data_IF_090515596976
#
_entry.id   IF_090515596976
#
_cell.length_a   1.000
_cell.length_b   1.000
_cell.length_c   1.000
_cell.angle_alpha   90.00
_cell.angle_beta   90.00
_cell.angle_gamma   90.00
#
_symmetry.space_group_name_H-M   'P 1'
#
loop_
_entity.id
_entity.type
_entity.pdbx_description
1 polymer ?
#
# COMPACT_ATOMS: atom_id res chain seq x y z
N UNK A 1 29.57 4.83 26.69
CA UNK A 1 30.44 5.67 26.24
C UNK A 1 30.26 6.95 25.52
N UNK A 2 31.11 7.90 26.36
CA UNK A 2 30.33 9.48 26.04
C UNK A 2 31.16 9.56 24.62
N UNK A 3 30.27 9.80 23.77
CA UNK A 3 30.22 10.17 21.95
C UNK A 3 31.59 11.09 22.18
N UNK A 4 32.40 11.20 20.81
CA UNK A 4 33.82 11.93 20.81
C UNK A 4 33.28 13.35 21.29
N UNK A 5 31.80 13.49 20.64
CA UNK A 5 31.57 15.16 20.45
C UNK A 5 31.30 15.50 22.59
N UNK A 6 31.16 14.25 23.14
CA UNK A 6 31.39 15.30 24.79
C UNK A 6 32.44 15.35 25.23
N UNK A 7 33.31 14.84 24.56
CA UNK A 7 34.75 14.35 25.30
C UNK A 7 35.80 15.60 24.83
N UNK A 8 34.93 16.40 23.58
CA UNK A 8 35.95 17.58 22.88
C UNK A 8 35.45 19.35 22.76
N UNK A 9 34.35 19.13 23.50
CA UNK A 9 33.55 20.60 23.55
C UNK A 9 32.96 20.60 25.19
N UNK A 10 33.48 21.67 25.59
CA UNK A 10 32.43 22.36 27.17
C UNK A 10 30.94 22.04 27.23
N UNK A 11 30.71 21.42 28.19
CA UNK A 11 29.08 21.04 28.19
C UNK A 11 28.26 22.06 27.71
N UNK A 12 28.35 23.14 28.21
CA UNK A 12 27.53 24.87 28.00
C UNK A 12 27.72 24.50 26.73
N UNK A 13 28.71 24.70 25.84
CA UNK A 13 29.05 24.65 24.32
C UNK A 13 28.21 23.77 23.56
N UNK A 14 27.86 22.74 24.05
CA UNK A 14 27.64 21.56 23.50
C UNK A 14 25.77 21.55 23.41
N UNK A 15 25.25 22.02 24.55
CA UNK A 15 24.05 22.53 25.12
C UNK A 15 23.28 23.55 24.17
N UNK A 16 24.33 24.72 24.13
CA UNK A 16 24.14 25.18 23.09
C UNK A 16 23.61 25.01 21.47
N UNK A 17 24.82 24.37 21.48
CA UNK A 17 24.84 23.92 19.88
C UNK A 17 23.39 22.67 19.82
N UNK A 18 23.07 21.55 20.83
CA UNK A 18 21.93 21.17 20.72
C UNK A 18 20.41 22.17 20.86
N UNK A 19 20.29 22.95 21.48
CA UNK A 19 19.32 23.86 21.20
C UNK A 19 19.09 24.48 19.78
N UNK A 20 20.46 24.92 19.54
CA UNK A 20 19.96 25.93 17.67
C UNK A 20 19.77 24.39 16.96
N UNK A 21 20.02 23.36 16.96
CA UNK A 21 19.85 22.15 16.13
C UNK A 21 18.18 22.15 16.04
N UNK A 22 17.47 22.41 17.49
CA UNK A 22 16.52 21.18 17.69
C UNK A 22 15.52 22.72 17.20
N UNK A 23 15.76 23.65 17.67
CA UNK A 23 14.98 25.24 16.79
C UNK A 23 15.22 24.94 15.34
N UNK A 24 16.43 24.52 14.41
CA UNK A 24 16.36 24.63 13.40
C UNK A 24 15.57 23.40 12.48
N UNK A 25 15.31 22.26 13.69
CA UNK A 25 13.85 21.26 12.96
C UNK A 25 12.37 21.54 13.99
N UNK A 26 12.04 22.41 14.67
CA UNK A 26 11.01 23.12 14.85
C UNK A 26 10.56 24.05 13.41
N UNK A 27 11.99 24.77 13.18
CA UNK A 27 11.49 25.82 11.82
C UNK A 27 11.44 24.80 10.85
N UNK A 28 11.78 23.86 10.51
CA UNK A 28 11.80 22.70 9.56
C UNK A 28 10.51 21.90 9.33
N UNK A 29 9.86 21.32 10.74
CA UNK A 29 8.33 21.15 10.87
C UNK A 29 7.80 22.04 10.60
N UNK A 30 7.37 22.88 11.07
CA UNK A 30 6.63 24.12 11.16
C UNK A 30 6.42 24.57 9.38
N UNK A 31 7.67 24.95 8.45
CA UNK A 31 7.40 25.31 7.46
C UNK A 31 6.53 23.98 6.34
N UNK A 32 7.18 22.57 6.36
CA UNK A 32 6.82 21.74 5.89
C UNK A 32 5.64 20.83 6.19
N UNK A 33 5.38 20.85 7.33
CA UNK A 33 4.29 19.94 7.68
C UNK A 33 2.95 20.96 8.47
N UNK A 34 1.82 19.98 8.63
CA UNK A 34 1.04 20.46 9.57
C UNK A 34 0.50 19.49 10.72
N UNK A 35 0.17 20.33 11.84
CA UNK A 35 -0.17 19.13 13.22
C UNK A 35 1.56 19.09 13.95
N UNK A 36 2.19 19.41 13.99
CA UNK A 36 3.36 19.71 14.20
C UNK A 36 3.48 20.04 15.90
N UNK A 37 2.59 20.67 15.53
CA UNK A 37 2.45 21.39 17.58
C UNK A 37 2.42 20.36 18.77
N UNK A 38 2.13 18.53 18.18
CA UNK A 38 2.10 17.64 18.81
C UNK A 38 3.52 17.29 19.17
N UNK A 39 4.35 17.39 18.15
CA UNK A 39 5.50 16.92 17.79
C UNK A 39 6.38 16.55 18.86
N UNK A 40 7.34 15.80 19.40
CA UNK A 40 8.60 15.88 20.53
C UNK A 40 9.64 15.43 19.92
N UNK A 41 10.90 15.83 20.35
CA UNK A 41 11.92 16.16 19.76
C UNK A 41 12.98 15.24 21.24
N UNK A 42 13.29 14.25 20.57
CA UNK A 42 14.73 13.82 21.86
C UNK A 42 15.25 14.70 22.81
N UNK A 43 15.92 14.26 23.58
CA UNK A 43 16.37 14.85 24.45
C UNK A 43 17.65 15.22 24.01
N UNK A 44 18.33 13.76 23.69
CA UNK A 44 19.75 14.25 22.60
C UNK A 44 19.83 13.14 21.26
N UNK A 45 20.72 13.16 20.43
CA UNK A 45 20.35 12.71 19.31
C UNK A 45 20.55 11.17 19.58
N UNK A 46 20.03 10.13 18.53
CA UNK A 46 21.06 8.92 18.78
C UNK A 46 22.05 8.43 17.92
N UNK A 47 22.38 7.37 18.15
CA UNK A 47 23.97 6.54 17.88
C UNK A 47 24.18 7.33 16.15
N UNK A 48 23.38 7.51 15.50
CA UNK A 48 23.97 8.42 14.39
C UNK A 48 23.77 10.08 14.24
N UNK A 49 23.78 10.37 15.22
CA UNK A 49 23.91 11.83 15.39
C UNK A 49 22.52 12.99 15.55
N UNK A 50 21.15 11.74 15.27
CA UNK A 50 19.84 12.44 14.56
C UNK A 50 19.08 12.62 15.60
N UNK A 51 18.26 13.57 16.02
CA UNK A 51 17.28 13.57 17.19
C UNK A 51 16.22 12.70 16.45
N UNK A 52 15.20 12.20 17.22
CA UNK A 52 14.51 11.39 17.19
C UNK A 52 13.06 12.24 17.65
N UNK A 53 12.15 12.32 16.11
CA UNK A 53 11.25 13.03 15.97
C UNK A 53 9.49 12.07 15.94
N UNK A 54 8.70 12.32 17.14
CA UNK A 54 7.32 11.69 17.23
C UNK A 54 6.43 12.66 17.28
N UNK A 55 4.90 12.22 17.29
CA UNK A 55 3.83 13.12 17.08
C UNK A 55 3.21 11.64 17.50
N UNK A 56 1.92 12.61 18.49
CA UNK A 56 0.57 11.37 19.26
C UNK A 56 -0.84 12.03 17.83
N UNK A 57 -0.61 12.70 17.40
CA UNK A 57 -1.65 13.48 16.60
C UNK A 57 -1.21 12.94 14.69
N UNK A 58 -1.85 13.18 14.01
CA UNK A 58 -1.98 13.70 12.58
C UNK A 58 -0.54 14.68 12.25
N UNK A 59 -0.39 14.08 11.25
CA UNK A 59 1.02 14.88 10.35
C UNK A 59 0.75 14.34 8.90
N UNK A 60 0.48 16.04 8.40
CA UNK A 60 0.13 16.20 7.02
C UNK A 60 1.31 16.72 6.41
N UNK A 61 1.65 16.72 5.24
CA UNK A 61 2.96 17.59 4.60
C UNK A 61 2.42 18.53 3.62
N UNK A 62 2.65 19.51 3.94
CA UNK A 62 1.85 21.26 3.85
C UNK A 62 2.52 21.50 2.00
N UNK A 63 4.04 21.49 2.26
CA UNK A 63 4.93 21.64 1.32
C UNK A 63 4.68 20.53 0.16
N UNK A 64 3.42 20.96 -1.06
CA UNK A 64 3.46 19.47 -2.02
C UNK A 64 4.62 19.35 -3.35
N UNK A 65 5.36 20.50 -3.22
CA UNK A 65 6.56 20.21 -4.18
C UNK A 65 7.91 19.63 -3.54
N UNK A 66 7.62 19.02 -2.11
CA UNK A 66 8.88 18.71 -1.55
C UNK A 66 9.37 17.28 -2.18
N UNK A 67 10.88 17.32 -2.42
CA UNK A 67 10.95 15.83 -3.40
C UNK A 67 11.80 14.52 -2.54
N UNK A 68 12.04 14.74 -1.10
CA UNK A 68 12.28 13.89 -0.25
C UNK A 68 12.08 14.32 1.18
N UNK A 69 11.67 13.10 2.39
CA UNK A 69 11.04 13.42 3.47
C UNK A 69 12.10 13.46 4.63
N UNK A 70 13.01 12.85 3.92
CA UNK A 70 14.95 13.32 4.68
C UNK A 70 14.92 14.24 5.36
N UNK A 71 16.01 14.54 6.05
CA UNK A 71 16.72 15.61 6.79
C UNK A 71 18.12 15.11 7.81
N UNK A 72 18.75 16.25 7.38
CA UNK A 72 19.88 15.78 7.96
C UNK A 72 20.20 15.89 9.28
N UNK A 73 19.06 16.38 9.93
CA UNK A 73 19.32 16.49 11.72
C UNK A 73 18.15 15.61 12.59
N UNK A 74 17.47 15.33 12.08
CA UNK A 74 16.13 14.30 12.91
C UNK A 74 15.92 13.08 11.86
N UNK A 75 15.53 12.01 12.18
CA UNK A 75 14.28 10.94 12.11
C UNK A 75 12.80 11.03 12.51
N UNK A 76 12.25 10.64 11.62
CA UNK A 76 10.65 10.11 12.32
C UNK A 76 10.76 8.94 12.89
N UNK A 77 10.42 8.67 14.29
CA UNK A 77 10.13 7.25 15.03
C UNK A 77 8.75 6.83 15.01
N UNK A 78 7.65 7.53 15.08
CA UNK A 78 6.62 7.31 15.19
C UNK A 78 5.34 8.48 14.97
N UNK A 79 4.67 8.41 14.28
CA UNK A 79 2.86 9.13 14.21
C UNK A 79 1.85 8.31 15.03
N UNK A 80 1.34 8.69 15.81
CA UNK A 80 0.36 8.04 16.31
C UNK A 80 -0.82 8.41 16.01
N UNK A 81 -1.31 9.46 14.68
CA UNK A 81 -2.56 9.23 13.83
C UNK A 81 -2.08 8.80 12.54
N UNK A 82 -2.39 9.72 11.72
CA UNK A 82 -2.38 9.79 10.29
C UNK A 82 -1.20 10.23 9.58
N UNK A 83 -0.53 9.87 8.84
CA UNK A 83 0.62 10.39 8.07
C UNK A 83 0.51 10.69 6.66
N UNK A 84 -0.27 11.94 6.00
CA UNK A 84 -0.23 12.20 5.17
C UNK A 84 0.58 12.85 3.89
N UNK A 85 0.90 12.28 3.41
CA UNK A 85 2.14 13.36 1.98
C UNK A 85 1.41 12.60 0.64
N UNK A 86 0.26 12.77 0.75
CA UNK A 86 -0.42 12.53 -0.67
C UNK A 86 -0.28 13.70 -1.66
N UNK A 87 -0.51 13.58 -2.69
CA UNK A 87 -0.08 14.84 -3.69
C UNK A 87 1.20 15.19 -3.99
N UNK A 88 2.21 14.57 -3.03
CA UNK A 88 3.70 15.30 -3.51
C UNK A 88 4.31 14.61 -4.69
N UNK A 89 3.86 15.31 -5.73
CA UNK A 89 4.15 14.49 -7.07
C UNK A 89 5.81 14.28 -7.69
N UNK A 90 6.53 15.42 -6.86
CA UNK A 90 8.22 15.35 -6.99
C UNK A 90 8.90 14.58 -6.11
N UNK A 91 7.74 13.46 -5.03
CA UNK A 91 8.37 12.58 -4.48
C UNK A 91 9.11 11.09 -4.74
N UNK A 92 10.12 11.15 -5.02
CA UNK A 92 10.82 9.99 -5.10
C UNK A 92 10.88 8.63 -4.28
N UNK A 93 11.02 8.81 -3.02
CA UNK A 93 10.76 7.73 -1.94
C UNK A 93 10.63 8.31 -0.83
N UNK A 94 10.09 7.38 0.04
CA UNK A 94 9.54 7.45 1.02
C UNK A 94 10.82 7.42 2.24
N UNK A 95 11.71 7.38 1.96
CA UNK A 95 13.16 7.53 3.04
C UNK A 95 12.55 8.76 3.63
N UNK A 96 12.86 8.75 4.72
CA UNK A 96 12.65 9.49 5.69
C UNK A 96 11.19 9.73 6.43
N UNK A 97 10.48 9.08 5.85
CA UNK A 97 8.87 8.76 6.84
C UNK A 97 9.23 8.35 7.82
N UNK A 98 7.86 7.81 8.88
CA UNK A 98 7.62 7.65 9.88
C UNK A 98 8.19 6.00 10.10
N UNK A 99 9.01 5.37 11.25
CA UNK A 99 9.14 4.01 10.91
C UNK A 99 7.95 3.11 11.29
N UNK A 100 6.62 3.74 11.89
CA UNK A 100 6.01 3.36 12.57
C UNK A 100 4.29 4.61 12.52
N UNK A 101 3.22 4.25 12.07
CA UNK A 101 1.88 5.03 12.16
C UNK A 101 0.72 4.12 12.51
N UNK A 102 0.26 5.22 13.41
CA UNK A 102 -1.03 3.98 14.27
C UNK A 102 -1.88 4.06 13.96
N UNK A 103 -2.29 4.70 13.14
CA UNK A 103 -3.77 5.41 11.95
C UNK A 103 -3.01 4.81 10.40
N UNK A 104 -3.59 5.63 9.48
CA UNK A 104 -3.59 5.77 8.02
C UNK A 104 -1.66 6.52 7.90
N UNK A 105 -1.71 5.61 6.85
CA UNK A 105 -0.58 6.63 5.67
C UNK A 105 -0.51 6.21 4.15
N UNK A 106 -0.84 8.17 4.18
CA UNK A 106 -1.45 8.12 2.28
C UNK A 106 -0.17 8.78 2.20
N UNK A 107 0.52 8.01 0.96
CA UNK A 107 1.39 8.73 -0.11
C UNK A 107 0.34 8.51 -1.94
N UNK A 108 -0.42 8.64 -1.43
CA UNK A 108 -1.26 8.69 -3.00
C UNK A 108 -0.80 10.21 -4.02
N UNK A 109 -1.14 9.39 -4.93
CA UNK A 109 -0.21 11.00 -6.23
C UNK A 109 0.58 11.46 -6.22
N UNK A 110 1.91 10.26 -5.49
CA UNK A 110 3.18 10.83 -5.87
C UNK A 110 3.49 10.06 -7.04
N UNK A 111 3.06 10.83 -7.85
CA UNK A 111 3.68 10.56 -9.49
C UNK A 111 4.84 10.26 -10.02
N UNK A 112 6.06 10.59 -8.83
CA UNK A 112 7.42 10.13 -9.29
C UNK A 112 7.79 9.10 -8.30
N UNK A 113 7.19 8.88 -7.25
CA UNK A 113 7.29 7.44 -6.91
C UNK A 113 7.73 6.35 -7.35
N UNK A 114 8.73 5.51 -7.29
CA UNK A 114 8.95 4.23 -8.31
C UNK A 114 8.90 2.74 -7.25
N UNK A 115 9.13 3.52 -5.98
CA UNK A 115 9.21 1.82 -5.04
C UNK A 115 8.26 2.76 -4.14
N UNK A 116 8.39 1.61 -2.46
CA UNK A 116 7.94 2.24 -1.74
C UNK A 116 9.07 2.17 -0.31
N UNK A 117 10.34 2.06 -0.74
CA UNK A 117 11.40 2.15 0.11
C UNK A 117 11.43 3.39 1.16
N UNK A 118 11.55 2.88 2.22
CA UNK A 118 11.13 3.99 3.24
C UNK A 118 10.02 4.03 3.65
N UNK A 119 8.71 3.46 3.31
CA UNK A 119 7.98 3.29 4.09
C UNK A 119 7.78 2.84 5.63
N UNK A 120 6.63 3.10 6.07
CA UNK A 120 6.72 2.94 7.74
C UNK A 120 6.88 1.36 7.65
N UNK A 121 7.36 0.33 8.74
CA UNK A 121 7.26 -0.90 8.73
C UNK A 121 6.15 -1.56 9.45
N UNK A 122 4.89 -0.59 9.78
CA UNK A 122 3.56 -1.32 10.50
C UNK A 122 2.86 0.38 10.50
N UNK A 123 2.09 -0.02 9.88
CA UNK A 123 0.40 1.09 9.57
C UNK A 123 -0.64 0.57 10.48
N UNK A 124 -1.25 1.15 11.24
CA UNK A 124 -2.33 0.57 12.41
C UNK A 124 -3.76 0.25 11.69
N UNK A 125 -3.90 1.64 10.11
CA UNK A 125 -5.27 1.27 9.42
C UNK A 125 -4.84 1.17 8.39
N UNK A 126 -5.23 2.46 7.43
CA UNK A 126 -5.01 2.10 6.12
C UNK A 126 -3.55 2.35 5.58
N UNK A 127 -3.56 1.70 4.30
CA UNK A 127 -2.18 2.50 3.52
C UNK A 127 -2.70 2.75 1.98
N UNK A 128 -2.22 3.96 1.71
CA UNK A 128 -2.66 4.04 0.21
C UNK A 128 -1.64 4.88 -0.53
N UNK A 129 -1.30 3.66 -1.21
CA UNK A 129 -0.26 4.16 -2.76
C UNK A 129 -0.98 4.64 -4.34
N UNK A 130 -2.05 4.72 -4.13
CA UNK A 130 -2.96 4.58 -5.28
C UNK A 130 -2.40 5.99 -6.02
N UNK A 131 -2.63 5.86 -7.26
CA UNK A 131 -2.18 6.70 -8.92
C UNK A 131 -0.89 7.14 -8.56
N UNK A 132 -0.08 6.88 -7.70
CA UNK A 132 1.58 6.70 -7.71
C UNK A 132 2.13 5.73 -9.34
N UNK A 133 1.90 6.52 -10.48
CA UNK A 133 1.87 6.30 -11.54
C UNK A 133 3.32 5.89 -12.32
N UNK A 134 4.58 6.32 -11.51
CA UNK A 134 5.90 5.71 -11.99
C UNK A 134 6.00 4.47 -11.15
N UNK A 135 5.27 4.45 -10.05
CA UNK A 135 5.34 3.18 -9.24
C UNK A 135 5.52 1.63 -10.01
N UNK A 136 7.03 1.16 -9.68
CA UNK A 136 7.07 -0.17 -10.68
C UNK A 136 7.09 -1.27 -9.89
N UNK A 137 7.39 -1.51 -8.31
CA UNK A 137 6.77 -2.61 -7.61
C UNK A 137 6.49 -1.98 -5.84
N UNK A 138 6.23 -3.07 -5.84
CA UNK A 138 5.41 -2.53 -4.13
C UNK A 138 6.59 -2.99 -3.10
N UNK A 139 7.89 -3.17 -3.40
CA UNK A 139 8.88 -2.80 -2.28
C UNK A 139 8.87 -1.87 -1.47
N UNK A 140 9.56 -2.39 -0.44
CA UNK A 140 9.21 -1.26 0.56
C UNK A 140 8.22 -1.10 1.32
N UNK A 141 6.81 -1.74 0.79
CA UNK A 141 5.68 -2.03 1.37
C UNK A 141 5.47 -2.06 3.34
N UNK A 142 4.64 -1.55 4.18
CA UNK A 142 4.54 -1.97 4.96
C UNK A 142 4.75 -3.68 5.59
N UNK A 143 4.91 -4.62 6.56
CA UNK A 143 5.18 -5.79 6.50
C UNK A 143 3.60 -6.34 7.20
N UNK A 144 2.85 -5.05 7.65
CA UNK A 144 1.61 -5.13 8.25
C UNK A 144 1.04 -4.05 8.27
N UNK A 145 -0.54 -4.47 7.32
CA UNK A 145 -1.38 -3.07 7.44
C UNK A 145 -2.66 -3.44 7.94
N UNK A 146 -2.76 -2.64 9.36
CA UNK A 146 -4.59 -3.18 9.80
C UNK A 146 -5.73 -3.07 9.21
N UNK A 147 -5.78 -2.04 8.39
CA UNK A 147 -6.53 -1.88 7.70
C UNK A 147 -6.64 -2.18 6.04
N UNK A 148 -7.05 -1.26 5.12
CA UNK A 148 -7.06 -1.54 3.33
C UNK A 148 -5.50 -1.09 3.43
N UNK A 149 -5.22 -2.19 2.13
CA UNK A 149 -4.25 -1.88 1.86
C UNK A 149 -4.32 -1.42 0.01
N UNK A 150 -3.94 -0.24 -0.58
CA UNK A 150 -4.47 0.10 -1.95
C UNK A 150 -3.31 0.77 -2.39
N UNK A 151 -3.40 -0.16 -3.50
CA UNK A 151 -2.50 0.84 -5.49
C UNK A 151 -3.50 1.04 -6.63
N UNK A 152 -4.57 1.46 -6.20
CA UNK A 152 -5.79 1.72 -7.62
C UNK A 152 -4.55 2.96 -8.38
N UNK A 153 -4.70 2.34 -9.56
CA UNK A 153 -4.13 2.51 -10.76
C UNK A 153 -2.33 3.19 -10.65
N UNK A 154 -1.68 2.35 -10.22
CA UNK A 154 -0.34 2.57 -10.18
C UNK A 154 -0.24 1.68 -11.57
N UNK A 155 -0.12 2.84 -12.62
CA UNK A 155 0.01 1.91 -14.19
C UNK A 155 0.83 1.91 -14.59
N UNK A 156 2.54 1.66 -13.68
CA UNK A 156 3.81 1.34 -14.22
C UNK A 156 3.87 -0.02 -13.49
N UNK A 157 3.04 -0.82 -12.65
CA UNK A 157 2.92 -1.64 -11.61
C UNK A 157 2.94 -3.25 -12.88
N UNK A 158 4.29 -4.05 -12.92
CA UNK A 158 3.83 -5.04 -13.93
C UNK A 158 3.45 -6.84 -12.64
N UNK A 159 3.59 -6.37 -11.19
CA UNK A 159 3.53 -7.61 -10.34
C UNK A 159 3.15 -6.81 -9.16
N UNK A 160 2.69 -7.68 -8.14
CA UNK A 160 2.35 -7.52 -6.88
C UNK A 160 3.55 -7.33 -5.87
N UNK A 161 4.64 -7.98 -6.24
CA UNK A 161 6.12 -8.52 -5.70
C UNK A 161 6.32 -6.90 -4.45
N UNK A 162 7.05 -7.37 -3.47
CA UNK A 162 7.23 -6.68 -2.34
C UNK A 162 6.02 -6.24 -1.88
N UNK A 163 4.63 -6.73 -1.79
CA UNK A 163 3.26 -6.47 -1.27
C UNK A 163 3.21 -6.94 -0.03
N UNK A 164 2.48 -5.52 1.27
CA UNK A 164 2.03 -6.56 2.52
C UNK A 164 1.92 -7.56 2.89
N UNK A 165 2.39 -8.66 3.85
CA UNK A 165 2.42 -10.15 4.28
C UNK A 165 0.64 -10.07 4.05
N UNK A 166 0.28 -8.89 5.41
CA UNK A 166 -1.00 -9.15 6.11
C UNK A 166 -1.12 -7.45 6.22
N UNK A 167 -2.83 -7.92 5.20
CA UNK A 167 -4.49 -7.19 5.20
C UNK A 167 -4.90 -7.57 5.81
N UNK A 168 -5.16 -6.20 7.34
CA UNK A 168 -6.62 -6.12 8.26
C UNK A 168 -7.87 -6.64 7.63
N UNK A 169 -8.19 -5.75 6.07
CA UNK A 169 -9.23 -5.24 5.31
C UNK A 169 -9.12 -5.96 4.07
N UNK A 170 -9.33 -5.06 3.54
CA UNK A 170 -9.42 -4.85 1.80
C UNK A 170 -7.88 -5.12 0.89
N UNK A 171 -7.77 -5.69 0.13
CA UNK A 171 -6.59 -5.76 -0.92
C UNK A 171 -7.20 -4.39 -2.09
N UNK A 172 -6.45 -3.41 -2.84
CA UNK A 172 -6.80 -3.09 -3.92
C UNK A 172 -6.12 -2.84 -5.07
N UNK A 173 -5.94 -3.45 -6.11
CA UNK A 173 -4.83 -3.09 -7.28
C UNK A 173 -5.93 -2.59 -8.44
N UNK A 174 -7.10 -2.19 -8.29
CA UNK A 174 -8.08 -2.28 -9.23
C UNK A 174 -7.20 -0.85 -10.62
N UNK A 175 -7.61 -0.89 -11.71
CA UNK A 175 -7.08 -0.60 -13.19
C UNK A 175 -5.19 -0.08 -13.08
N UNK A 176 -4.75 -0.92 -12.38
CA UNK A 176 -3.08 -1.12 -12.74
C UNK A 176 -2.83 -1.41 -14.34
N UNK A 177 -2.70 -0.93 -14.95
CA UNK A 177 -3.26 -1.26 -16.92
C UNK A 177 -1.95 -1.87 -17.44
N UNK A 178 -0.81 -2.09 -16.66
CA UNK A 178 0.63 -2.42 -16.57
C UNK A 178 0.38 -4.00 -16.64
N UNK A 179 -0.29 -4.15 -14.93
CA UNK A 179 -0.44 -5.19 -14.40
C UNK A 179 -0.19 -6.94 -14.82
N UNK A 180 0.52 -7.68 -15.16
CA UNK A 180 0.29 -8.87 -15.68
C UNK A 180 0.10 -9.96 -15.11
N UNK A 181 0.42 -10.17 -13.47
CA UNK A 181 0.23 -11.10 -12.57
C UNK A 181 0.00 -10.37 -11.29
N UNK A 182 -0.55 -11.33 -10.49
CA UNK A 182 -0.77 -11.43 -9.18
C UNK A 182 0.52 -11.70 -8.30
N UNK A 183 1.14 -12.04 -8.56
CA UNK A 183 2.58 -12.46 -7.86
C UNK A 183 3.05 -11.57 -7.22
N UNK A 184 2.96 -12.05 -5.77
CA UNK A 184 3.27 -10.86 -4.60
C UNK A 184 2.16 -11.14 -3.17
N UNK A 185 1.00 -11.31 -3.64
CA UNK A 185 0.28 -11.05 -3.08
C UNK A 185 -0.27 -11.60 -1.57
N UNK A 186 -0.85 -11.67 -0.61
CA UNK A 186 -0.71 -12.48 0.21
C UNK A 186 -1.98 -13.01 0.28
N UNK A 187 -1.35 -14.83 0.62
CA UNK A 187 -1.69 -15.65 0.40
C UNK A 187 -3.38 -15.96 1.06
N UNK A 188 -3.70 -14.98 2.18
CA UNK A 188 -5.13 -14.61 2.48
C UNK A 188 -5.57 -13.61 2.91
N UNK A 189 -6.57 -12.92 2.49
CA UNK A 189 -7.17 -11.67 2.48
C UNK A 189 -8.45 -11.85 3.23
N UNK A 190 -8.92 -11.37 4.43
CA UNK A 190 -9.98 -11.46 4.87
C UNK A 190 -11.09 -10.08 4.72
N UNK A 191 -11.08 -9.29 3.71
CA UNK A 191 -11.67 -8.68 3.29
C UNK A 191 -12.16 -8.91 2.02
N UNK A 192 -12.42 -8.29 1.15
CA UNK A 192 -12.17 -7.93 -0.35
C UNK A 192 -10.92 -7.85 -1.07
N UNK A 193 -10.58 -8.85 -2.32
CA UNK A 193 -9.64 -8.44 -3.32
C UNK A 193 -10.31 -7.90 -4.59
N UNK A 194 -9.58 -6.53 -4.99
CA UNK A 194 -10.19 -5.84 -6.11
C UNK A 194 -9.05 -5.54 -7.10
N UNK A 195 -8.96 -6.76 -8.23
CA UNK A 195 -8.12 -6.13 -9.20
C UNK A 195 -8.83 -5.97 -10.82
N UNK A 196 -10.06 -5.16 -10.30
CA UNK A 196 -10.62 -4.76 -11.75
C UNK A 196 -10.09 -4.15 -13.21
N UNK A 197 -10.61 -3.82 -14.07
CA UNK A 197 -9.68 -2.82 -14.93
C UNK A 197 -8.25 -3.27 -14.98
N UNK A 198 -7.49 -4.54 -14.94
CA UNK A 198 -5.92 -4.27 -14.95
C UNK A 198 -6.00 -5.20 -16.11
N UNK A 199 -6.12 -4.07 -17.50
CA UNK A 199 -6.01 -4.44 -18.86
C UNK A 199 -5.24 -5.37 -19.44
N UNK A 200 -3.86 -5.62 -18.65
CA UNK A 200 -2.70 -6.54 -19.19
C UNK A 200 -2.86 -7.69 -18.61
N UNK A 201 -3.75 -8.14 -17.61
CA UNK A 201 -3.90 -9.35 -16.94
C UNK A 201 -4.48 -10.35 -17.83
N UNK A 202 -3.65 -11.56 -18.20
CA UNK A 202 -4.02 -12.69 -19.05
C UNK A 202 -4.77 -13.55 -17.83
N UNK A 203 -4.37 -13.96 -17.09
CA UNK A 203 -4.62 -14.80 -15.90
C UNK A 203 -4.74 -14.76 -14.14
N UNK A 204 -5.26 -15.21 -13.40
CA UNK A 204 -5.07 -15.00 -11.87
C UNK A 204 -3.96 -15.47 -11.63
N UNK A 205 -3.05 -16.20 -12.14
CA UNK A 205 -1.75 -16.26 -11.45
C UNK A 205 -1.06 -15.51 -10.28
N UNK A 206 -0.78 -16.13 -8.97
CA UNK A 206 -0.27 -15.09 -7.80
C UNK A 206 -1.54 -14.62 -7.34
N UNK A 207 -2.72 -15.10 -7.56
CA UNK A 207 -4.12 -14.40 -6.21
C UNK A 207 -3.54 -15.33 -5.05
N UNK A 208 -4.30 -14.51 -3.76
CA UNK A 208 -4.86 -15.03 -2.54
C UNK A 208 -5.45 -16.15 -3.19
N UNK A 209 -4.95 -17.31 -2.39
CA UNK A 209 -5.37 -18.59 -2.03
C UNK A 209 -7.19 -18.93 -1.43
N UNK A 210 -7.08 -17.95 -0.73
CA UNK A 210 -8.74 -17.54 0.06
C UNK A 210 -8.66 -16.28 0.71
N UNK A 211 -9.89 -15.69 0.24
CA UNK A 211 -10.80 -14.64 0.29
C UNK A 211 -12.04 -14.73 1.16
N UNK A 212 -12.08 -13.98 2.51
CA UNK A 212 -12.98 -13.82 3.24
C UNK A 212 -14.35 -12.66 2.23
N UNK A 213 -14.47 -11.73 1.92
CA UNK A 213 -14.98 -11.14 1.43
C UNK A 213 -15.06 -11.63 0.01
N UNK A 214 -15.20 -10.50 -1.15
CA UNK A 214 -15.62 -10.31 -2.73
C UNK A 214 -14.34 -10.65 -3.28
N UNK A 215 -13.76 -11.34 -4.60
CA UNK A 215 -13.17 -11.45 -5.57
C UNK A 215 -13.70 -10.20 -6.49
N UNK A 216 -13.20 -9.64 -6.74
CA UNK A 216 -13.32 -8.60 -8.24
C UNK A 216 -12.37 -8.71 -9.21
N UNK A 217 -12.58 -9.09 -10.62
CA UNK A 217 -11.62 -8.39 -11.74
C UNK A 217 -12.98 -8.45 -12.98
N UNK A 218 -13.63 -7.59 -12.65
CA UNK A 218 -14.61 -7.30 -13.60
C UNK A 218 -13.64 -6.51 -14.81
N UNK A 219 -13.79 -6.44 -16.03
CA UNK A 219 -13.42 -5.57 -17.08
C UNK A 219 -11.99 -5.98 -17.38
N UNK A 220 -11.43 -6.58 -17.13
CA UNK A 220 -9.92 -7.55 -17.28
C UNK A 220 -9.69 -7.63 -18.62
N UNK A 221 -9.41 -6.98 -19.47
CA UNK A 221 -9.61 -6.89 -20.86
C UNK A 221 -9.31 -8.06 -21.55
N UNK A 222 -8.16 -8.17 -20.92
CA UNK A 222 -7.21 -9.45 -21.58
C UNK A 222 -7.12 -10.70 -20.93
N UNK A 223 -7.70 -10.81 -20.09
CA UNK A 223 -7.82 -12.38 -19.13
C UNK A 223 -8.45 -13.36 -19.90
N UNK A 224 -7.57 -14.41 -20.33
CA UNK A 224 -7.91 -15.33 -21.60
C UNK A 224 -8.68 -16.64 -20.20
N UNK A 225 -8.29 -16.60 -19.22
CA UNK A 225 -8.31 -17.83 -18.74
C UNK A 225 -8.54 -17.87 -16.45
N UNK A 226 -9.13 -17.70 -15.84
CA UNK A 226 -9.25 -18.01 -14.57
C UNK A 226 -8.14 -18.50 -13.94
N UNK A 227 -7.11 -19.44 -14.41
CA UNK A 227 -5.95 -20.18 -13.96
C UNK A 227 -5.30 -19.35 -13.00
N UNK A 228 -4.71 -20.21 -12.02
CA UNK A 228 -4.42 -19.50 -10.59
C UNK A 228 -5.19 -18.60 -9.47
N UNK A 229 -6.78 -18.53 -9.75
CA UNK A 229 -7.40 -17.82 -9.21
C UNK A 229 -7.29 -18.63 -7.45
N UNK A 230 -8.60 -17.67 -6.54
CA UNK A 230 -8.64 -18.34 -5.31
C UNK A 230 -9.15 -19.38 -5.26
N UNK A 231 -9.10 -20.55 -4.23
CA UNK A 231 -9.94 -21.92 -4.47
C UNK A 231 -11.21 -21.24 -3.59
N UNK A 232 -11.15 -20.16 -2.20
CA UNK A 232 -12.34 -19.70 -1.52
C UNK A 232 -12.92 -18.45 -1.80
N UNK A 233 -13.58 -18.10 -1.99
CA UNK A 233 -14.70 -16.67 -1.70
C UNK A 233 -15.39 -17.25 -0.79
N UNK A 234 -15.49 -15.63 0.13
CA UNK A 234 -16.52 -16.03 1.16
C UNK A 234 -17.98 -15.41 0.46
N UNK A 235 -17.85 -14.39 0.03
CA UNK A 235 -18.71 -13.20 -0.67
C UNK A 235 -18.48 -13.88 -1.78
N UNK A 236 -18.40 -12.58 -3.08
CA UNK A 236 -18.86 -12.63 -4.69
C UNK A 236 -18.09 -13.31 -5.59
N UNK A 237 -17.18 -13.56 -6.47
CA UNK A 237 -16.71 -13.84 -7.42
C UNK A 237 -17.60 -12.99 -8.43
N UNK A 238 -16.86 -12.09 -9.22
CA UNK A 238 -16.88 -11.21 -10.62
C UNK A 238 -16.11 -11.28 -11.22
N UNK A 239 -16.28 -11.71 -12.80
CA UNK A 239 -15.58 -11.66 -13.73
C UNK A 239 -16.14 -10.76 -15.11
N UNK A 240 -16.93 -10.45 -14.74
CA UNK A 240 -18.25 -10.00 -15.93
C UNK A 240 -17.26 -8.85 -16.33
N UNK A 241 -17.39 -8.81 -18.22
CA UNK A 241 -17.00 -8.16 -19.00
C UNK A 241 -15.79 -8.27 -19.72
N UNK A 242 -15.15 -9.69 -18.93
CA UNK A 242 -13.86 -10.09 -19.46
C UNK A 242 -14.21 -9.96 -20.91
N UNK A 243 -13.51 -9.36 -22.04
CA UNK A 243 -14.19 -9.50 -23.14
C UNK A 243 -12.95 -10.57 -23.98
N UNK A 244 -11.87 -10.94 -23.28
CA UNK A 244 -10.73 -12.17 -23.88
C UNK A 244 -11.29 -13.27 -23.16
N UNK A 245 -12.33 -13.73 -22.05
CA UNK A 245 -12.18 -14.99 -20.96
C UNK A 245 -13.17 -15.71 -22.22
N UNK A 246 -12.03 -16.76 -22.32
CA UNK A 246 -12.73 -18.32 -22.89
C UNK A 246 -12.64 -19.53 -22.37
N UNK A 247 -12.50 -19.69 -20.89
CA UNK A 247 -11.82 -20.37 -20.06
C UNK A 247 -12.15 -20.21 -18.72
N UNK A 248 -13.15 -21.12 -17.96
CA UNK A 248 -13.21 -20.79 -16.85
C UNK A 248 -12.34 -22.14 -15.87
N UNK A 249 -11.13 -22.26 -16.50
CA UNK A 249 -9.79 -22.86 -15.73
C UNK A 249 -9.45 -22.43 -14.58
N UNK A 250 -9.29 -22.70 -13.79
CA UNK A 250 -8.73 -21.96 -12.38
C UNK A 250 -10.05 -21.21 -11.45
N UNK A 251 -11.28 -21.32 -11.97
CA UNK A 251 -12.33 -20.69 -11.22
C UNK A 251 -12.13 -21.57 -10.08
N UNK A 252 -12.95 -20.48 -8.65
CA UNK A 252 -12.86 -20.99 -7.20
C UNK A 252 -13.93 -22.13 -7.22
N UNK A 253 -13.60 -23.21 -6.32
CA UNK A 253 -14.11 -24.00 -5.92
C UNK A 253 -14.94 -23.55 -4.95
N UNK A 254 -15.26 -23.24 -4.52
CA UNK A 254 -16.29 -22.63 -3.97
C UNK A 254 -16.52 -20.65 -3.39
N UNK A 255 -17.89 -20.55 -3.95
CA UNK A 255 -18.19 -18.99 -3.63
C UNK A 255 -19.11 -19.08 -2.73
N UNK A 256 -19.18 -18.23 -1.38
CA UNK A 256 -19.88 -18.04 -0.57
C UNK A 256 -21.50 -17.29 -1.23
N UNK A 257 -21.08 -16.43 -2.03
CA UNK A 257 -22.12 -15.31 -2.63
C UNK A 257 -22.55 -15.55 -4.07
N UNK A 258 -22.62 -14.93 -5.06
CA UNK A 258 -22.77 -14.95 -6.58
C UNK A 258 -21.34 -15.36 -7.42
N UNK A 259 -21.63 -16.27 -8.36
CA UNK A 259 -20.79 -15.88 -9.20
C UNK A 259 -20.99 -15.48 -10.17
N UNK A 260 -20.66 -14.26 -11.14
CA UNK A 260 -20.89 -13.18 -12.07
C UNK A 260 -19.88 -13.27 -13.32
N UNK A 261 -20.37 -13.89 -14.47
CA UNK A 261 -19.69 -14.00 -15.48
C UNK A 261 -20.45 -13.39 -16.78
N UNK A 262 -21.29 -12.01 -16.83
CA UNK A 262 -21.70 -12.09 -18.08
C UNK A 262 -21.02 -11.29 -18.76
N UNK A 263 -20.99 -10.96 -20.01
CA UNK A 263 -20.19 -10.15 -20.92
C UNK A 263 -18.86 -10.45 -21.11
N UNK A 264 -18.78 -11.68 -21.40
CA UNK A 264 -17.52 -12.84 -21.27
C UNK A 264 -17.27 -12.95 -23.16
N UNK A 265 -16.14 -13.24 -23.48
CA UNK A 265 -16.27 -13.46 -24.92
C UNK A 265 -16.76 -14.56 -25.04
N UNK A 266 -16.75 -15.67 -24.40
CA UNK A 266 -17.73 -17.11 -24.46
C UNK A 266 -18.75 -16.76 -23.23
N UNK A 267 -20.09 -17.11 -23.84
CA UNK A 267 -21.19 -17.11 -22.92
C UNK A 267 -21.10 -18.40 -22.33
N UNK A 268 -20.65 -18.67 -21.04
CA UNK A 268 -20.70 -19.56 -19.98
C UNK A 268 -22.17 -19.45 -19.52
N UNK A 269 -22.77 -21.06 -19.18
CA UNK A 269 -23.76 -21.34 -19.02
C UNK A 269 -23.81 -21.90 -16.82
N UNK A 270 -25.01 -21.89 -16.72
CA UNK A 270 -25.48 -22.12 -15.06
C UNK A 270 -24.53 -23.58 -15.09
N UNK A 271 -24.36 -24.65 -16.18
CA UNK A 271 -24.57 -25.65 -15.81
C UNK A 271 -22.53 -26.04 -15.68
N UNK A 272 -22.43 -24.69 -16.98
CA UNK A 272 -21.00 -24.89 -16.69
C UNK A 272 -19.98 -24.82 -15.99
N UNK A 273 -20.73 -23.65 -14.54
CA UNK A 273 -19.98 -23.02 -13.50
C UNK A 273 -20.16 -24.43 -12.42
N UNK A 274 -21.54 -24.96 -12.33
CA UNK A 274 -21.96 -25.82 -11.11
C UNK A 274 -21.38 -27.36 -11.24
N UNK A 275 -20.82 -27.47 -12.50
CA UNK A 275 -19.52 -28.59 -12.79
C UNK A 275 -17.92 -27.98 -11.83
N UNK A 276 -17.78 -26.91 -11.96
CA UNK A 276 -16.52 -26.62 -11.29
C UNK A 276 -16.41 -25.96 -10.03
N UNK A 277 -17.43 -25.22 -9.60
CA UNK A 277 -17.88 -24.06 -8.62
C UNK A 277 -18.95 -24.56 -7.53
N UNK A 278 -18.95 -24.73 -6.21
CA UNK A 278 -19.87 -24.98 -5.64
C UNK A 278 -20.42 -23.42 -4.71
N UNK A 279 -21.27 -22.75 -5.99
CA UNK A 279 -21.68 -21.42 -5.44
C UNK A 279 -23.03 -21.54 -4.33
N UNK A 280 -22.94 -20.76 -3.48
CA UNK A 280 -24.16 -20.61 -2.28
C UNK A 280 -25.07 -19.79 -2.90
N UNK A 281 -25.08 -18.80 -3.38
CA UNK A 281 -25.80 -17.39 -3.45
C UNK A 281 -26.45 -17.65 -4.87
N UNK A 282 -25.61 -17.72 -6.15
CA UNK A 282 -26.65 -17.46 -7.48
C UNK A 282 -25.82 -17.02 -8.57
N UNK A 283 -25.93 -17.69 -9.55
CA UNK A 283 -25.13 -17.71 -11.12
C UNK A 283 -25.38 -16.75 -11.91
N UNK A 284 -24.79 -15.60 -11.86
CA UNK A 284 -25.34 -14.91 -13.62
C UNK A 284 -24.05 -14.93 -14.46
N UNK A 285 -24.63 -15.37 -15.50
CA UNK A 285 -23.98 -16.13 -16.74
C UNK A 285 -24.39 -15.74 -18.17
#
# INVERSE_FOLDING_TARGET
MKTLRESLLDGDLVEKIDKSIKDEIKAFLKENFIGVSSCKISKNPNADGKYEVSSAKNIEVKNYNITSLTNWSFIWIEVGGDFNCSGCSYLKSLEGAPEKVGDGFDCSYCESLTSLEGAPKEVGDDFDCSYCKSLKSLEGAPEKVGGNFSCIRCQSLKSLEGATKKVGRNFNCSSCDSLTSLEGTPEKISGNFYCDGCDSLTSLEGSPKEIGGNFICHICRSLTSLKGGPKKIGGNFNCMQCRSLTSLEGAPEKVGGYFECRFCKVKFTEDDIKKISNVKGGIEC
#
